data_IF_685024495409
#
_entry.id   IF_685024495409
#
_cell.length_a   1.000
_cell.length_b   1.000
_cell.length_c   1.000
_cell.angle_alpha   90.00
_cell.angle_beta   90.00
_cell.angle_gamma   90.00
#
_symmetry.space_group_name_H-M   'P 1'
#
loop_
_entity.id
_entity.type
_entity.pdbx_description
1 polymer ?
#
# COMPACT_ATOMS: atom_id res chain seq x y z
N UNK A 1 -4.80 13.07 -11.63
CA UNK A 1 -5.44 11.46 -11.02
C UNK A 1 -6.64 12.05 -9.99
N UNK A 2 -7.77 11.52 -10.47
CA UNK A 2 -8.89 11.93 -9.07
C UNK A 2 -9.07 10.53 -8.43
N UNK A 3 -8.95 11.01 -7.29
CA UNK A 3 -8.99 9.30 -6.07
C UNK A 3 -9.93 9.42 -5.49
N UNK A 4 -11.29 9.00 -6.07
CA UNK A 4 -12.58 8.74 -4.88
C UNK A 4 -12.93 7.49 -4.18
N UNK A 5 -12.92 7.93 -2.76
CA UNK A 5 -13.07 6.72 -1.89
C UNK A 5 -14.49 6.41 -2.13
N UNK A 6 -14.99 5.49 -2.20
CA UNK A 6 -16.40 4.52 -1.97
C UNK A 6 -16.83 3.75 -1.24
N UNK A 7 -15.80 3.16 -0.31
CA UNK A 7 -15.89 2.47 0.46
C UNK A 7 -14.49 2.90 2.23
N UNK A 8 -14.82 2.94 3.32
CA UNK A 8 -13.89 3.20 4.15
C UNK A 8 -14.46 1.81 5.18
N UNK A 9 -13.68 1.06 5.71
CA UNK A 9 -14.27 -0.08 6.57
C UNK A 9 -13.24 0.05 7.60
N UNK A 10 -13.49 0.24 8.99
CA UNK A 10 -12.52 -0.08 9.94
C UNK A 10 -12.47 -1.11 10.80
N UNK A 11 -11.31 -2.00 10.78
CA UNK A 11 -11.01 -3.48 11.07
C UNK A 11 -10.48 -3.89 12.36
N UNK A 12 -11.21 -3.81 13.31
CA UNK A 12 -10.52 -3.82 14.75
C UNK A 12 -9.85 -5.14 14.99
N UNK A 13 -10.22 -6.39 14.78
CA UNK A 13 -8.97 -7.28 14.63
C UNK A 13 -7.91 -7.44 14.01
N UNK A 14 -7.79 -6.82 13.00
CA UNK A 14 -6.51 -6.82 12.21
C UNK A 14 -5.81 -5.29 12.61
N UNK A 15 -6.45 -4.41 13.50
CA UNK A 15 -5.98 -2.73 13.22
C UNK A 15 -5.51 -2.13 12.11
N UNK A 16 -6.55 -2.41 11.03
CA UNK A 16 -6.82 -2.12 9.70
C UNK A 16 -7.60 -1.35 9.39
N UNK A 17 -7.51 0.13 8.41
CA UNK A 17 -8.62 0.59 7.82
C UNK A 17 -8.66 -0.13 6.21
N UNK A 18 -9.99 -0.70 5.70
CA UNK A 18 -9.84 -1.36 4.45
C UNK A 18 -10.70 -0.14 4.04
N UNK A 19 -9.35 0.38 2.43
CA UNK A 19 -10.42 1.56 1.91
C UNK A 19 -10.61 0.59 0.61
N UNK A 20 -11.41 1.34 -0.47
CA UNK A 20 -12.15 0.72 -1.70
C UNK A 20 -12.48 1.84 -2.54
N UNK A 21 -12.22 2.01 -3.31
CA UNK A 21 -11.91 3.35 -4.34
C UNK A 21 -12.01 3.54 -5.64
N UNK A 22 -12.86 4.48 -6.62
CA UNK A 22 -11.86 4.67 -7.88
C UNK A 22 -11.12 5.82 -8.12
N UNK A 23 -10.66 5.62 -8.82
CA UNK A 23 -9.17 6.32 -9.75
C UNK A 23 -9.89 6.75 -11.65
N UNK A 24 -9.95 7.91 -11.67
CA UNK A 24 -10.17 8.32 -13.13
C UNK A 24 -8.84 8.66 -13.43
N UNK A 25 -8.21 7.88 -15.03
CA UNK A 25 -6.91 8.30 -15.20
C UNK A 25 -7.31 9.02 -16.49
N UNK A 26 -6.74 10.17 -16.42
CA UNK A 26 -6.57 11.15 -17.80
C UNK A 26 -5.44 10.89 -18.31
N UNK A 27 -5.81 10.69 -19.64
CA UNK A 27 -4.50 9.80 -20.19
C UNK A 27 -3.99 8.53 -20.35
N UNK A 28 -5.05 7.58 -19.90
CA UNK A 28 -4.90 5.91 -20.22
C UNK A 28 -3.71 5.55 -19.38
N UNK A 29 -2.85 6.13 -18.63
CA UNK A 29 -1.85 5.67 -18.32
C UNK A 29 -2.16 5.10 -16.36
N UNK A 30 -1.55 3.82 -16.09
CA UNK A 30 -2.46 3.12 -14.97
C UNK A 30 -1.16 3.55 -14.03
N UNK A 31 -1.81 4.26 -12.85
CA UNK A 31 -0.63 4.94 -11.65
C UNK A 31 0.09 3.72 -11.07
N UNK A 32 1.12 4.59 -10.79
CA UNK A 32 1.79 3.54 -10.15
C UNK A 32 1.76 3.19 -8.88
N UNK A 33 1.99 1.85 -8.27
CA UNK A 33 1.71 1.39 -6.57
C UNK A 33 2.26 3.00 -5.80
N UNK A 34 3.74 3.64 -6.05
CA UNK A 34 4.04 4.46 -5.38
C UNK A 34 3.12 5.87 -5.09
N UNK A 35 2.73 5.85 -6.73
CA UNK A 35 1.58 7.17 -6.34
C UNK A 35 0.78 7.10 -5.79
N UNK A 36 -0.01 5.94 -5.98
CA UNK A 36 -1.19 5.33 -5.24
C UNK A 36 -0.52 6.07 -3.23
N UNK A 37 0.41 5.00 -3.18
CA UNK A 37 0.69 5.28 -1.82
C UNK A 37 0.55 6.40 -1.42
N UNK A 38 1.75 7.64 -1.91
CA UNK A 38 1.66 8.81 -1.56
C UNK A 38 0.26 9.70 -1.68
N UNK A 39 -0.69 9.73 -2.33
CA UNK A 39 -1.84 9.87 -2.32
C UNK A 39 -2.89 9.73 -1.37
N UNK A 40 -2.86 8.21 -0.92
CA UNK A 40 -3.48 8.12 0.25
C UNK A 40 -2.54 8.21 1.31
N UNK A 41 -1.86 8.26 1.18
CA UNK A 41 -0.24 8.96 2.23
C UNK A 41 -0.26 9.77 2.94
N UNK A 42 -1.02 10.75 1.66
CA UNK A 42 -1.27 12.68 2.66
C UNK A 42 -2.04 12.59 3.76
N UNK A 43 -2.69 11.81 4.53
CA UNK A 43 -3.20 11.93 5.47
C UNK A 43 -2.84 10.99 6.70
N UNK A 44 -2.18 10.20 6.29
CA UNK A 44 -1.38 8.97 7.50
C UNK A 44 -0.31 8.57 7.01
N UNK A 45 0.96 7.94 7.65
CA UNK A 45 2.05 7.78 7.30
C UNK A 45 1.74 6.18 5.93
N UNK A 46 2.74 6.72 5.16
CA UNK A 46 3.20 6.28 3.55
C UNK A 46 3.21 4.46 3.48
N UNK A 47 4.29 4.64 4.64
CA UNK A 47 4.64 3.24 5.36
C UNK A 47 3.78 2.25 5.78
N UNK A 48 2.75 2.59 6.14
CA UNK A 48 1.19 1.84 6.60
C UNK A 48 0.17 1.47 5.33
N UNK A 49 0.79 2.04 4.62
CA UNK A 49 -0.54 2.09 3.28
C UNK A 49 0.08 0.58 2.83
N UNK A 50 -0.90 -0.50 2.37
CA UNK A 50 -0.63 -1.56 1.18
C UNK A 50 -1.76 -1.23 0.44
N UNK A 51 -1.21 -1.85 -0.65
CA UNK A 51 -1.78 -1.39 -1.66
C UNK A 51 -1.98 -2.64 -2.44
N UNK A 52 -3.57 -3.16 -2.14
CA UNK A 52 -3.41 -5.13 -2.64
C UNK A 52 -4.17 -5.41 -3.78
N UNK A 53 -4.77 -3.79 -4.28
CA UNK A 53 -5.25 -4.49 -5.69
C UNK A 53 -5.29 -3.35 -6.67
N UNK A 54 -4.98 -3.19 -7.75
CA UNK A 54 -5.56 -1.94 -8.90
C UNK A 54 -6.16 -3.20 -10.18
N UNK A 55 -7.18 -2.69 -10.28
CA UNK A 55 -7.97 -3.28 -11.09
C UNK A 55 -8.41 -1.75 -12.29
N UNK A 56 -7.42 -1.84 -13.30
CA UNK A 56 -8.35 -0.93 -13.86
C UNK A 56 -9.50 -1.78 -15.14
N UNK A 57 -10.19 -0.83 -15.63
CA UNK A 57 -11.46 -1.22 -16.68
C UNK A 57 -10.76 -1.19 -17.90
N UNK A 58 -11.17 -2.23 -18.83
CA UNK A 58 -10.64 -2.26 -19.75
C UNK A 58 -11.55 -1.57 -20.74
N UNK A 59 -11.05 -0.41 -22.13
CA UNK A 59 -11.97 0.09 -22.38
C UNK A 59 -12.17 1.45 -21.84
N UNK A 60 -11.91 1.78 -20.63
CA UNK A 60 -12.49 2.92 -19.52
C UNK A 60 -11.46 3.53 -18.76
N UNK A 61 -11.17 5.16 -18.84
CA UNK A 61 -10.11 5.81 -18.40
C UNK A 61 -10.76 5.42 -16.48
N UNK A 62 -10.85 4.60 -16.34
CA UNK A 62 -11.56 4.29 -14.56
C UNK A 62 -10.61 3.00 -14.26
N UNK A 63 -9.88 3.19 -12.92
CA UNK A 63 -9.39 1.71 -12.23
C UNK A 63 -10.20 1.50 -11.07
N UNK A 64 -10.42 0.58 -10.57
CA UNK A 64 -10.56 1.03 -8.96
C UNK A 64 -9.50 0.06 -8.31
N UNK A 65 -9.48 0.09 -7.17
CA UNK A 65 -8.30 0.51 -5.98
C UNK A 65 -8.66 -0.72 -4.66
N UNK A 66 -8.22 -1.46 -4.23
CA UNK A 66 -8.27 -2.20 -2.80
C UNK A 66 -6.95 -1.60 -2.44
N UNK A 67 -7.17 -1.01 -1.13
CA UNK A 67 -6.06 -0.77 -0.05
C UNK A 67 -5.80 -0.94 0.89
N UNK A 68 -5.02 -0.88 2.11
CA UNK A 68 -5.25 -1.39 3.71
C UNK A 68 -4.06 -0.41 3.78
N UNK A 69 -4.96 0.39 5.36
CA UNK A 69 -4.09 0.97 6.04
C UNK A 69 -4.06 0.35 7.34
N UNK A 70 -2.93 0.10 7.73
CA UNK A 70 -2.45 -0.41 8.92
C UNK A 70 -2.22 0.92 10.17
N UNK A 71 -2.53 0.47 11.44
CA UNK A 71 -2.66 1.47 12.26
C UNK A 71 -1.21 1.33 13.09
N UNK A 72 -0.18 0.37 12.76
CA UNK A 72 1.18 0.17 12.99
C UNK A 72 1.88 -0.63 12.16
N UNK A 73 3.37 -0.49 11.77
CA UNK A 73 4.17 -0.70 11.12
C UNK A 73 4.42 -2.68 11.71
N UNK A 74 4.55 -2.38 12.97
CA UNK A 74 4.23 -4.18 13.59
C UNK A 74 3.01 -4.95 12.63
N UNK A 75 1.90 -4.64 12.58
CA UNK A 75 0.93 -5.12 12.60
C UNK A 75 0.91 -5.42 11.03
N UNK A 76 1.62 -4.55 10.42
CA UNK A 76 1.75 -4.93 8.83
C UNK A 76 2.79 -5.83 9.31
N UNK A 77 3.83 -5.86 9.44
CA UNK A 77 4.74 -7.09 9.43
C UNK A 77 4.11 -8.66 9.74
N UNK A 78 3.71 -8.34 10.95
CA UNK A 78 3.25 -9.59 11.40
C UNK A 78 1.51 -10.21 10.58
N UNK A 79 0.85 -9.34 9.62
CA UNK A 79 -0.22 -9.82 8.79
C UNK A 79 0.46 -9.79 7.42
N UNK A 80 1.12 -9.36 6.57
CA UNK A 80 2.03 -9.23 5.40
C UNK A 80 2.85 -10.15 5.43
N UNK A 81 2.38 -11.40 4.83
CA UNK A 81 3.87 -12.24 4.76
C UNK A 81 5.08 -12.01 3.80
N UNK A 82 5.83 -11.80 4.42
CA UNK A 82 7.04 -11.56 3.48
C UNK A 82 7.42 -12.35 2.57
N UNK A 83 7.40 -12.29 1.27
CA UNK A 83 7.82 -12.51 0.29
C UNK A 83 9.61 -13.19 0.26
N UNK A 84 10.24 -14.63 -0.14
CA UNK A 84 10.97 -15.03 0.24
C UNK A 84 12.52 -14.01 -0.25
N UNK A 85 12.36 -12.62 -1.11
CA UNK A 85 13.24 -12.06 -1.74
C UNK A 85 12.97 -11.07 -0.52
N UNK A 86 11.64 -10.63 -0.02
CA UNK A 86 11.77 -9.48 1.13
C UNK A 86 12.47 -9.71 2.45
N UNK A 87 12.44 -11.02 2.93
CA UNK A 87 13.20 -11.71 3.94
C UNK A 87 14.70 -12.04 3.49
N UNK A 88 15.21 -12.10 2.35
CA UNK A 88 16.79 -11.71 2.21
C UNK A 88 16.88 -10.41 2.32
N UNK A 89 16.09 -9.19 1.46
CA UNK A 89 16.64 -7.71 1.82
C UNK A 89 16.58 -7.45 3.28
N UNK A 90 16.06 -7.75 3.62
CA UNK A 90 15.82 -7.35 5.66
C UNK A 90 16.97 -8.02 6.40
N UNK A 91 17.47 -9.42 6.06
CA UNK A 91 18.61 -9.88 6.55
C UNK A 91 19.88 -8.89 6.22
N UNK A 92 19.72 -8.72 4.77
CA UNK A 92 21.02 -8.05 4.28
C UNK A 92 21.43 -6.95 4.66
N UNK A 93 19.78 -5.65 4.98
CA UNK A 93 20.13 -4.73 5.69
C UNK A 93 20.33 -4.72 7.26
N UNK A 94 19.86 -5.75 7.67
CA UNK A 94 20.37 -5.89 8.74
C UNK A 94 21.82 -6.24 9.48
N UNK A 95 22.59 -7.18 8.44
CA UNK A 95 23.85 -7.01 8.40
C UNK A 95 24.94 -5.84 7.98
N UNK A 96 24.13 -5.42 6.93
CA UNK A 96 24.84 -3.99 7.20
C UNK A 96 24.85 -2.74 7.62
N UNK A 97 23.47 -2.52 8.80
CA UNK A 97 23.59 -2.09 10.03
C UNK A 97 24.12 -2.40 10.93
N UNK A 98 24.40 -3.49 11.07
CA UNK A 98 25.42 -4.34 12.40
C UNK A 98 27.02 -3.77 11.82
N UNK A 99 26.92 -4.29 10.94
CA UNK A 99 28.80 -3.70 10.31
C UNK A 99 28.92 -2.23 10.74
N UNK A 100 27.93 -1.35 10.01
CA UNK A 100 28.30 -0.18 10.31
C UNK A 100 28.17 0.61 11.66
N UNK A 101 27.79 -0.48 13.10
CA UNK A 101 27.74 0.17 14.36
C UNK A 101 29.17 -0.35 14.94
N UNK A 102 29.61 -1.32 14.64
CA UNK A 102 31.27 -2.33 15.19
C UNK A 102 32.74 -1.35 14.78
#
# INVERSE_FOLDING_TARGET
>A
MKVTITKNQHNVLLNRSELTGAIELEGGATPSNNDLTLELGRGKDASLVVIKKIKTSYGRAKATFSAVIYDSLKDKNDVEQQTKHQRKQAEEAKKTAEAASA
#
